data_IF_747421287356
#
_entry.id   IF_747421287356
#
_cell.length_a   1.000
_cell.length_b   1.000
_cell.length_c   1.000
_cell.angle_alpha   90.00
_cell.angle_beta   90.00
_cell.angle_gamma   90.00
#
_symmetry.space_group_name_H-M   'P 1'
#
loop_
_entity.id
_entity.type
_entity.pdbx_description
1 polymer ?
#
# COMPACT_ATOMS: atom_id res chain seq x y z
N UNK A 1 -125.94 -8.34 -3.01
CA UNK A 1 -125.27 -9.11 -3.39
C UNK A 1 -124.55 -10.20 -2.22
N UNK A 2 -125.08 -11.52 -2.70
CA UNK A 2 -123.76 -12.34 -2.06
C UNK A 2 -122.76 -13.10 -2.04
N UNK A 3 -121.91 -12.81 -0.59
CA UNK A 3 -120.51 -13.81 -0.87
C UNK A 3 -119.54 -13.22 -1.00
N UNK A 4 -118.01 -13.42 -0.59
CA UNK A 4 -117.52 -15.06 -0.30
C UNK A 4 -116.25 -14.57 0.81
N UNK A 5 -116.38 -15.10 1.53
CA UNK A 5 -114.90 -15.24 2.78
C UNK A 5 -113.76 -15.86 1.87
N UNK A 6 -112.46 -15.26 2.88
CA UNK A 6 -111.52 -15.78 2.62
C UNK A 6 -110.62 -15.80 4.83
N UNK A 7 -111.09 -17.03 5.17
CA UNK A 7 -109.75 -16.95 6.36
C UNK A 7 -108.24 -16.96 5.50
N UNK A 8 -108.02 -16.29 6.98
CA UNK A 8 -106.12 -16.54 6.39
C UNK A 8 -105.77 -17.59 7.61
N UNK A 9 -104.90 -18.17 7.35
CA UNK A 9 -104.68 -19.64 8.09
C UNK A 9 -103.53 -18.86 8.85
N UNK A 10 -103.16 -19.04 10.25
CA UNK A 10 -102.14 -19.03 10.98
C UNK A 10 -101.37 -19.98 11.12
N UNK A 11 -100.23 -19.57 10.15
CA UNK A 11 -99.25 -20.42 10.36
C UNK A 11 -98.55 -20.68 10.76
N UNK A 12 -98.08 -21.98 12.17
CA UNK A 12 -97.43 -22.04 13.00
C UNK A 12 -95.80 -22.54 12.66
N UNK A 13 -94.68 -21.16 13.05
CA UNK A 13 -93.54 -21.40 12.74
C UNK A 13 -92.78 -22.82 13.16
N UNK A 14 -92.47 -24.08 12.73
CA UNK A 14 -92.27 -25.19 12.70
C UNK A 14 -91.04 -25.01 14.14
N UNK A 15 -90.61 -25.69 14.98
CA UNK A 15 -89.80 -25.77 16.48
C UNK A 15 -88.44 -26.17 15.44
N UNK A 16 -88.21 -26.59 14.40
CA UNK A 16 -86.94 -27.04 14.06
C UNK A 16 -86.07 -25.85 13.44
N UNK A 17 -86.94 -24.72 13.14
CA UNK A 17 -86.68 -23.62 12.62
C UNK A 17 -86.14 -22.45 13.97
N UNK A 18 -86.72 -23.02 15.10
CA UNK A 18 -86.25 -21.53 16.58
C UNK A 18 -85.12 -22.33 17.16
N UNK A 19 -84.71 -23.63 16.24
CA UNK A 19 -83.14 -24.13 17.06
C UNK A 19 -81.82 -24.07 16.26
N UNK A 20 -82.29 -23.49 15.03
CA UNK A 20 -81.18 -22.94 14.09
C UNK A 20 -80.62 -21.62 14.24
N UNK A 21 -81.75 -20.70 15.06
CA UNK A 21 -81.46 -19.43 15.07
C UNK A 21 -80.39 -19.16 16.30
N UNK A 22 -80.92 -20.00 17.58
CA UNK A 22 -79.94 -19.85 18.82
C UNK A 22 -78.81 -20.25 18.37
N UNK A 23 -78.30 -21.11 17.60
CA UNK A 23 -76.97 -22.17 17.55
C UNK A 23 -76.04 -21.08 16.63
N UNK A 24 -76.87 -20.66 15.67
CA UNK A 24 -76.12 -19.99 14.42
C UNK A 24 -75.69 -18.46 15.06
N UNK A 25 -76.48 -17.28 16.03
CA UNK A 25 -76.30 -16.18 16.59
C UNK A 25 -75.11 -16.23 17.78
N UNK A 26 -74.67 -17.42 18.73
CA UNK A 26 -73.55 -17.52 19.53
C UNK A 26 -72.21 -17.52 17.95
N UNK A 27 -71.90 -18.25 17.16
CA UNK A 27 -71.02 -18.62 15.88
C UNK A 27 -70.88 -16.91 15.35
N UNK A 28 -71.91 -16.41 14.79
CA UNK A 28 -71.95 -15.17 14.25
C UNK A 28 -71.32 -13.77 15.52
N UNK A 29 -71.83 -13.59 16.43
CA UNK A 29 -71.59 -13.06 17.33
C UNK A 29 -70.23 -13.34 17.96
N UNK A 30 -69.42 -14.28 17.91
CA UNK A 30 -68.10 -14.76 17.61
C UNK A 30 -67.13 -14.28 16.55
N UNK A 31 -67.91 -14.67 15.31
CA UNK A 31 -67.00 -14.12 13.98
C UNK A 31 -67.07 -12.50 14.35
N UNK A 32 -67.81 -11.70 14.68
CA UNK A 32 -68.08 -9.93 14.87
C UNK A 32 -66.97 -9.69 15.84
N UNK A 33 -66.70 -10.25 16.77
CA UNK A 33 -66.14 -9.92 18.19
C UNK A 33 -64.56 -10.44 17.51
N UNK A 34 -64.28 -11.40 16.55
CA UNK A 34 -63.11 -11.93 16.66
C UNK A 34 -62.48 -11.04 15.41
N UNK A 35 -63.76 -10.42 14.32
CA UNK A 35 -63.37 -8.87 13.61
C UNK A 35 -63.24 -7.86 14.11
N UNK A 36 -63.45 -7.20 15.33
CA UNK A 36 -63.05 -6.60 15.79
C UNK A 36 -62.13 -6.73 17.31
N UNK A 37 -61.46 -7.74 17.23
CA UNK A 37 -60.29 -8.31 17.94
C UNK A 37 -58.66 -7.91 17.13
N UNK A 38 -58.88 -8.83 15.44
CA UNK A 38 -58.26 -8.73 14.49
C UNK A 38 -57.87 -6.97 14.28
N UNK A 39 -59.23 -6.19 14.17
CA UNK A 39 -59.17 -4.55 14.13
C UNK A 39 -58.26 -3.94 15.08
N UNK A 40 -58.88 -4.31 16.25
CA UNK A 40 -58.07 -3.67 17.06
C UNK A 40 -56.58 -4.20 17.50
N UNK A 41 -56.25 -5.42 17.02
CA UNK A 41 -55.27 -5.68 17.09
C UNK A 41 -54.05 -5.38 15.82
N UNK A 42 -54.35 -4.99 14.71
CA UNK A 42 -54.02 -4.15 13.14
C UNK A 42 -53.72 -2.53 14.42
N UNK A 43 -54.35 -1.85 14.83
CA UNK A 43 -54.62 -0.43 14.95
C UNK A 43 -53.37 -0.14 16.16
N UNK A 44 -53.61 -1.46 17.17
CA UNK A 44 -52.42 -1.59 18.48
C UNK A 44 -51.67 -1.92 18.13
N UNK A 45 -51.03 -2.84 17.14
CA UNK A 45 -49.93 -3.44 17.49
C UNK A 45 -49.40 -3.46 15.89
N UNK A 46 -49.87 -3.45 14.71
CA UNK A 46 -49.13 -3.64 13.36
C UNK A 46 -49.18 -1.83 13.23
N UNK A 47 -50.14 -1.01 13.21
CA UNK A 47 -50.15 0.76 13.11
C UNK A 47 -48.18 0.75 13.81
N UNK A 48 -48.36 0.50 14.97
CA UNK A 48 -46.94 1.26 15.93
C UNK A 48 -45.87 0.50 15.29
N UNK A 49 -46.42 -0.91 15.23
CA UNK A 49 -44.68 -1.47 14.61
C UNK A 49 -44.06 -1.05 13.14
N UNK A 50 -45.26 -0.33 12.44
CA UNK A 50 -45.04 0.18 11.34
C UNK A 50 -44.43 1.77 11.51
N UNK A 51 -44.85 2.58 12.33
CA UNK A 51 -44.05 3.62 13.05
C UNK A 51 -42.44 3.83 13.50
N UNK A 52 -42.56 2.33 14.20
CA UNK A 52 -40.93 1.96 14.17
C UNK A 52 -40.20 1.68 12.55
N UNK A 53 -40.79 1.21 12.08
CA UNK A 53 -39.89 0.70 10.86
C UNK A 53 -39.37 1.45 10.14
N UNK A 54 -39.82 3.14 9.76
CA UNK A 54 -39.76 4.00 9.41
C UNK A 54 -38.69 5.03 10.02
N UNK A 55 -38.13 4.14 11.14
CA UNK A 55 -36.87 4.78 11.75
C UNK A 55 -35.61 4.43 11.30
N UNK A 56 -35.42 3.18 10.37
CA UNK A 56 -34.60 2.38 10.18
C UNK A 56 -34.26 3.45 8.44
N UNK A 57 -35.19 3.82 7.94
CA UNK A 57 -35.23 4.54 6.95
C UNK A 57 -34.17 6.17 6.78
N UNK A 58 -34.88 6.46 8.30
CA UNK A 58 -34.12 8.11 8.83
C UNK A 58 -32.36 8.04 9.14
N UNK A 59 -32.26 6.47 9.50
CA UNK A 59 -31.07 6.33 9.63
C UNK A 59 -29.81 6.47 8.80
N UNK A 60 -30.63 6.32 7.37
CA UNK A 60 -29.72 6.30 6.14
C UNK A 60 -29.52 7.71 5.88
N UNK A 61 -30.47 8.73 6.19
CA UNK A 61 -30.06 9.91 6.13
C UNK A 61 -29.13 11.00 7.13
N UNK A 62 -28.77 9.93 7.65
CA UNK A 62 -27.67 10.35 8.58
C UNK A 62 -26.25 9.18 8.61
N UNK A 63 -26.57 8.72 7.52
CA UNK A 63 -25.40 8.10 7.01
C UNK A 63 -24.39 9.21 6.81
N UNK A 64 -23.00 9.53 7.65
CA UNK A 64 -22.27 10.38 6.91
C UNK A 64 -22.22 10.68 5.67
N UNK A 65 -22.70 12.11 4.97
CA UNK A 65 -22.40 12.42 4.21
C UNK A 65 -21.10 12.31 4.20
N UNK A 66 -20.47 11.19 3.50
CA UNK A 66 -19.74 11.12 2.23
C UNK A 66 -20.02 12.83 1.55
N UNK A 67 -19.80 13.76 1.93
CA UNK A 67 -19.01 14.81 1.13
C UNK A 67 -17.36 14.00 0.80
N UNK A 68 -17.75 13.51 -0.31
CA UNK A 68 -16.98 13.85 -1.60
C UNK A 68 -17.05 15.22 -1.34
N UNK A 69 -15.96 15.53 -0.88
CA UNK A 69 -15.48 17.07 -1.01
C UNK A 69 -15.42 15.97 -2.65
N UNK A 70 -15.43 17.44 -3.42
CA UNK A 70 -14.98 17.66 -4.17
C UNK A 70 -13.78 18.39 -4.06
N UNK A 71 -12.71 16.86 -3.37
CA UNK A 71 -11.48 17.47 -3.67
C UNK A 71 -11.20 18.28 -5.25
N UNK A 72 -11.12 19.43 -5.41
CA UNK A 72 -10.16 19.58 -6.50
C UNK A 72 -9.52 18.95 -6.78
N UNK A 73 -9.23 18.03 -7.13
CA UNK A 73 -8.50 16.93 -7.90
C UNK A 73 -7.58 17.97 -8.56
N UNK A 74 -6.66 18.41 -8.83
CA UNK A 74 -5.31 18.79 -8.64
C UNK A 74 -4.79 18.18 -8.13
N UNK A 75 -4.28 16.78 -8.80
CA UNK A 75 -3.74 15.09 -8.58
C UNK A 75 -2.39 15.49 -7.93
N UNK A 76 -2.05 15.62 -6.71
CA UNK A 76 -0.99 15.83 -5.90
C UNK A 76 -0.03 15.55 -6.68
N UNK A 77 0.97 15.80 -7.60
CA UNK A 77 1.99 15.21 -7.46
C UNK A 77 2.88 14.25 -7.06
N UNK A 78 3.44 12.88 -7.66
CA UNK A 78 4.35 12.46 -6.80
C UNK A 78 5.44 12.87 -6.44
N UNK A 79 6.46 13.09 -5.56
CA UNK A 79 8.07 13.22 -5.48
C UNK A 79 8.98 12.88 -6.31
N UNK A 80 9.49 13.59 -7.17
CA UNK A 80 10.66 13.24 -7.82
C UNK A 80 12.62 13.07 -7.01
N UNK A 81 12.57 11.85 -6.86
CA UNK A 81 13.78 11.36 -6.38
C UNK A 81 14.88 11.67 -7.08
N UNK A 82 16.13 12.19 -6.77
CA UNK A 82 16.90 12.10 -6.90
C UNK A 82 18.61 11.10 -6.18
N UNK A 83 18.69 10.44 -6.87
CA UNK A 83 19.71 9.41 -6.20
C UNK A 83 20.74 9.18 -7.25
N UNK A 84 21.91 9.59 -7.20
CA UNK A 84 22.68 9.50 -8.20
C UNK A 84 24.06 8.22 -8.60
N UNK A 85 23.38 7.40 -8.04
CA UNK A 85 23.88 5.68 -7.76
C UNK A 85 23.11 4.44 -7.96
N UNK A 86 23.28 4.02 -8.41
CA UNK A 86 22.71 2.64 -8.20
C UNK A 86 23.14 0.99 -6.90
N UNK A 87 24.38 1.30 -6.16
CA UNK A 87 24.67 0.97 -5.54
C UNK A 87 25.51 1.40 -4.84
N UNK A 88 25.65 1.02 -3.61
CA UNK A 88 26.57 1.52 -2.20
C UNK A 88 27.42 0.46 -1.36
N UNK A 89 28.29 0.90 -0.87
CA UNK A 89 28.88 0.17 0.48
C UNK A 89 28.84 0.75 1.67
N UNK A 90 27.70 2.18 1.69
CA UNK A 90 27.28 2.37 2.76
C UNK A 90 26.11 2.15 3.28
N UNK A 91 25.70 1.91 4.45
CA UNK A 91 24.35 1.14 5.26
C UNK A 91 23.28 1.90 4.71
N UNK A 92 23.85 3.35 4.96
CA UNK A 92 22.89 4.63 5.06
C UNK A 92 22.71 5.62 3.62
N UNK A 93 21.62 6.04 3.24
CA UNK A 93 21.59 7.06 2.31
C UNK A 93 20.59 7.88 2.61
N UNK A 94 21.09 9.56 2.14
CA UNK A 94 20.32 10.47 2.08
C UNK A 94 19.45 10.62 0.74
N UNK A 95 18.62 10.66 0.37
CA UNK A 95 17.46 10.98 -0.29
C UNK A 95 16.95 12.29 -0.71
N UNK A 96 17.86 12.83 -2.41
CA UNK A 96 17.43 14.11 -2.45
C UNK A 96 16.13 14.25 -3.61
N UNK A 97 15.57 15.76 -3.89
CA UNK A 97 14.66 15.46 -4.77
C UNK A 97 14.15 16.62 -4.94
N UNK A 98 12.29 16.84 -5.54
CA UNK A 98 12.22 17.75 -5.31
C UNK A 98 10.27 16.96 -5.33
N UNK A 99 9.34 17.91 -4.75
CA UNK A 99 8.52 17.94 -4.52
C UNK A 99 6.75 19.09 -4.42
N UNK A 100 5.72 19.36 -4.05
CA UNK A 100 4.86 20.18 -4.11
C UNK A 100 5.93 21.16 -2.93
N UNK A 101 5.60 22.28 -3.62
CA UNK A 101 6.22 23.67 -2.38
C UNK A 101 5.52 23.76 -1.07
N UNK A 102 6.30 23.53 -0.40
CA UNK A 102 5.61 23.77 1.48
C UNK A 102 4.95 22.12 1.87
N UNK A 103 5.20 21.23 1.26
CA UNK A 103 4.35 19.92 1.39
C UNK A 103 5.34 18.82 2.32
N UNK A 104 4.87 17.89 3.06
CA UNK A 104 5.80 16.49 3.40
C UNK A 104 5.91 15.45 2.53
N UNK A 105 7.29 14.87 2.47
CA UNK A 105 7.28 14.01 1.52
C UNK A 105 7.81 13.16 2.55
N UNK A 106 6.95 11.96 2.09
CA UNK A 106 7.34 10.51 2.84
C UNK A 106 7.93 9.80 1.64
N UNK A 107 8.85 9.19 2.76
CA UNK A 107 9.94 8.07 1.61
C UNK A 107 9.87 6.69 2.19
N UNK A 108 9.93 5.93 1.40
CA UNK A 108 9.63 4.65 2.02
C UNK A 108 10.61 3.39 1.08
N UNK A 109 11.39 2.26 2.00
CA UNK A 109 12.35 1.34 1.68
C UNK A 109 11.85 0.09 1.45
N UNK A 110 11.12 -0.76 0.32
CA UNK A 110 10.57 -2.14 0.33
C UNK A 110 8.79 -1.69 0.80
N UNK A 111 8.41 -0.88 0.30
CA UNK A 111 6.62 -0.46 0.76
C UNK A 111 6.52 0.18 2.38
N UNK A 112 7.91 -0.09 3.18
CA UNK A 112 7.86 0.67 4.59
C UNK A 112 8.16 1.83 4.68
N UNK A 113 7.56 2.99 5.23
CA UNK A 113 7.88 4.00 5.65
C UNK A 113 8.87 4.55 6.03
N UNK A 114 10.41 4.70 5.88
CA UNK A 114 11.37 4.87 6.45
C UNK A 114 11.89 6.37 7.22
N UNK A 115 11.01 7.49 6.63
CA UNK A 115 11.40 8.76 7.21
C UNK A 115 10.49 9.59 6.44
N UNK A 116 9.71 11.20 6.93
CA UNK A 116 9.53 11.93 6.04
C UNK A 116 10.17 13.40 6.36
N UNK A 117 10.13 14.20 5.03
CA UNK A 117 11.19 15.31 5.67
C UNK A 117 9.79 16.18 4.66
N UNK A 118 9.96 17.70 5.34
CA UNK A 118 9.15 19.19 4.71
C UNK A 118 9.99 19.30 3.33
N UNK A 119 9.06 19.69 2.13
CA UNK A 119 9.97 20.52 0.81
C UNK A 119 10.21 21.92 1.15
N UNK A 120 10.45 22.45 0.53
CA UNK A 120 11.44 23.89 0.51
C UNK A 120 9.87 24.67 -0.03
N UNK A 121 10.06 25.86 -0.04
CA UNK A 121 9.15 27.25 -0.94
C UNK A 121 9.28 26.98 -2.13
N UNK A 122 10.60 26.16 -2.32
CA UNK A 122 11.01 26.00 -3.85
C UNK A 122 10.66 24.54 -4.24
N UNK A 123 10.49 23.97 -3.53
CA UNK A 123 9.91 22.25 -3.67
C UNK A 123 11.32 21.45 -3.52
N UNK A 124 12.36 21.67 -3.14
CA UNK A 124 13.33 20.69 -3.12
C UNK A 124 13.57 20.48 -1.76
N UNK A 125 13.51 19.17 -1.64
CA UNK A 125 14.25 18.78 -0.41
C UNK A 125 15.50 17.49 0.18
N UNK A 126 15.65 17.30 1.42
CA UNK A 126 16.81 16.72 1.38
C UNK A 126 16.25 15.95 2.58
N UNK A 127 16.52 14.17 2.99
CA UNK A 127 16.28 13.58 3.57
C UNK A 127 17.26 13.27 5.00
N UNK A 128 17.16 13.20 5.85
CA UNK A 128 17.74 12.88 7.04
C UNK A 128 18.87 11.22 6.12
N UNK A 129 19.37 10.45 6.66
CA UNK A 129 20.16 9.13 6.41
C UNK A 129 19.59 8.26 6.70
N UNK A 130 18.94 7.55 6.10
CA UNK A 130 17.92 6.54 6.23
C UNK A 130 18.93 5.13 5.66
N UNK A 131 18.25 4.02 6.74
CA UNK A 131 19.09 2.71 6.93
C UNK A 131 18.66 1.80 5.24
N UNK A 132 19.66 1.21 4.92
CA UNK A 132 19.44 0.24 4.09
C UNK A 132 19.56 -1.04 4.33
N UNK A 133 18.94 -2.04 3.32
CA UNK A 133 18.47 -3.73 3.92
C UNK A 133 19.93 -3.77 3.10
N UNK A 134 20.37 -4.82 3.68
CA UNK A 134 21.76 -5.88 2.74
C UNK A 134 20.80 -6.14 1.31
N UNK A 135 21.61 -6.22 0.12
CA UNK A 135 20.83 -6.49 -1.04
C UNK A 135 20.02 -5.40 -1.31
N UNK A 136 19.01 -5.58 -2.05
CA UNK A 136 17.97 -4.68 -3.12
C UNK A 136 17.45 -4.37 -2.41
N UNK A 137 17.52 -2.28 -2.10
CA UNK A 137 16.40 -1.48 -1.81
C UNK A 137 15.56 -1.06 -2.50
N UNK A 138 14.20 -1.07 -2.77
CA UNK A 138 13.19 -0.19 -3.83
C UNK A 138 12.53 0.95 -2.98
N UNK A 139 13.12 2.48 -3.42
CA UNK A 139 12.90 3.45 -2.97
C UNK A 139 12.26 3.95 -3.25
N UNK A 140 11.10 4.65 -2.92
CA UNK A 140 9.39 5.24 -3.28
C UNK A 140 9.77 6.62 -2.17
N UNK A 141 8.75 6.98 -3.28
CA UNK A 141 7.84 8.83 -1.81
C UNK A 141 6.52 9.20 -2.70
N UNK A 142 6.15 9.54 -1.42
CA UNK A 142 4.78 10.21 -1.83
C UNK A 142 4.86 11.26 -1.34
N UNK A 143 3.82 12.44 -1.87
CA UNK A 143 3.75 13.94 -1.26
C UNK A 143 2.46 13.77 -0.58
N UNK A 144 2.69 14.52 0.40
CA UNK A 144 1.56 14.82 1.78
C UNK A 144 1.02 16.51 1.42
N UNK A 145 0.01 16.71 1.32
CA UNK A 145 -0.22 17.98 1.50
C UNK A 145 -0.38 18.82 2.99
N UNK A 146 -0.87 19.81 2.98
CA UNK A 146 -1.18 20.43 4.56
C UNK A 146 -2.42 20.06 4.98
N UNK A 147 -3.24 19.39 4.21
CA UNK A 147 -4.69 19.06 4.10
C UNK A 147 -4.61 17.25 4.57
N UNK A 148 -3.20 17.08 4.40
CA UNK A 148 -3.07 15.42 4.41
C UNK A 148 -3.35 14.63 3.40
N UNK A 149 -3.79 15.04 2.33
CA UNK A 149 -3.42 14.35 1.05
C UNK A 149 -2.86 13.68 0.47
N UNK A 150 -2.43 12.70 0.30
CA UNK A 150 -1.51 11.74 -0.45
C UNK A 150 -1.81 11.85 -1.65
N UNK A 151 -0.22 11.95 -2.32
CA UNK A 151 0.06 11.43 -3.56
C UNK A 151 -0.39 9.79 -4.02
N UNK A 152 -0.29 9.52 -5.59
CA UNK A 152 0.16 8.02 -5.69
C UNK A 152 1.86 8.09 -5.33
N UNK A 153 2.34 6.86 -5.53
CA UNK A 153 3.94 6.72 -5.27
C UNK A 153 4.56 6.71 -6.66
N UNK A 154 5.28 7.59 -6.23
CA UNK A 154 6.63 7.68 -7.44
C UNK A 154 7.63 6.68 -8.11
N UNK A 155 7.68 7.22 -8.89
CA UNK A 155 8.83 5.76 -9.48
C UNK A 155 9.45 4.74 -8.52
N UNK A 156 9.96 3.84 -8.41
CA UNK A 156 10.73 3.05 -7.73
C UNK A 156 12.28 3.31 -8.10
N UNK A 157 13.11 3.83 -7.31
CA UNK A 157 14.46 3.42 -7.48
C UNK A 157 15.05 2.43 -6.66
N UNK A 158 15.75 1.39 -7.52
CA UNK A 158 16.40 0.73 -7.30
C UNK A 158 17.67 0.83 -6.47
N UNK A 159 18.43 0.14 -5.21
CA UNK A 159 19.81 0.53 -4.48
C UNK A 159 20.00 -0.81 -4.05
N UNK A 160 21.42 -1.57 -4.72
CA UNK A 160 22.27 -2.51 -4.20
C UNK A 160 23.03 -1.98 -3.33
N UNK A 161 22.58 -2.34 -1.72
CA UNK A 161 23.44 -2.24 -0.94
C UNK A 161 24.70 -3.43 -0.34
N UNK A 162 25.80 -3.24 -0.66
CA UNK A 162 26.36 -4.65 0.23
C UNK A 162 27.44 -3.97 1.09
N UNK A 163 27.94 -4.80 2.02
CA UNK A 163 29.00 -5.06 2.92
C UNK A 163 30.44 -5.23 2.81
N UNK A 164 30.18 -6.43 1.92
CA UNK A 164 31.22 -7.03 1.16
C UNK A 164 32.57 -6.33 0.95
N UNK A 165 33.78 -6.74 1.11
CA UNK A 165 34.71 -5.89 1.25
C UNK A 165 35.36 -7.17 -0.24
N UNK A 166 36.02 -6.48 -1.77
CA UNK A 166 36.64 -7.13 -2.06
C UNK A 166 37.76 -8.12 -1.25
N UNK A 167 38.17 -9.47 -2.09
CA UNK A 167 38.96 -10.60 -1.55
C UNK A 167 40.42 -9.95 -2.77
N UNK A 168 41.33 -9.94 -2.09
CA UNK A 168 42.99 -10.11 -3.22
C UNK A 168 43.67 -11.28 -2.54
N UNK A 169 44.11 -12.09 -3.22
CA UNK A 169 45.45 -12.87 -3.28
C UNK A 169 46.31 -12.33 -4.00
N UNK A 170 47.47 -12.26 -3.72
CA UNK A 170 48.24 -11.69 -4.87
C UNK A 170 49.24 -12.89 -4.70
N UNK A 171 49.43 -14.14 -5.78
CA UNK A 171 49.96 -15.27 -6.55
C UNK A 171 52.10 -14.28 -6.80
N UNK A 172 52.25 -13.62 -7.55
CA UNK A 172 53.21 -12.94 -7.67
C UNK A 172 53.45 -11.51 -7.86
N UNK A 173 54.44 -10.39 -7.18
CA UNK A 173 56.01 -11.45 -6.67
C UNK A 173 55.49 -11.80 -5.42
N UNK A 174 56.36 -12.56 -4.24
CA UNK A 174 56.40 -13.13 -2.73
C UNK A 174 56.90 -11.63 -2.30
N UNK A 175 56.39 -11.57 -0.85
CA UNK A 175 56.29 -10.54 -0.62
C UNK A 175 57.67 -10.59 0.50
N UNK A 176 58.31 -9.61 0.22
CA UNK A 176 59.76 -8.84 -0.02
C UNK A 176 61.10 -9.27 -1.10
N UNK A 177 60.13 -9.10 -1.84
CA UNK A 177 60.83 -10.20 -2.94
C UNK A 177 61.89 -8.79 -3.71
N UNK A 178 63.17 -8.93 -3.85
CA UNK A 178 64.15 -7.98 -4.40
C UNK A 178 64.03 -8.10 -5.54
N UNK A 179 63.64 -7.25 -6.39
CA UNK A 179 63.28 -6.90 -8.09
C UNK A 179 64.95 -6.36 -7.92
N UNK A 180 65.85 -6.70 -8.65
CA UNK A 180 66.80 -5.81 -8.59
C UNK A 180 67.68 -6.02 -10.41
N UNK A 181 67.75 -4.85 -10.99
CA UNK A 181 67.88 -4.40 -12.33
C UNK A 181 66.75 -4.42 -13.47
N UNK A 182 66.76 -3.98 -14.08
CA UNK A 182 66.04 -3.58 -15.39
C UNK A 182 64.61 -4.82 -16.06
N UNK A 183 64.53 -5.81 -15.12
CA UNK A 183 63.97 -7.05 -15.39
C UNK A 183 62.68 -7.01 -14.93
N UNK A 184 62.04 -6.60 -16.03
CA UNK A 184 59.89 -7.07 -15.87
C UNK A 184 59.69 -7.63 -14.41
N UNK A 185 58.47 -7.46 -13.85
CA UNK A 185 58.09 -7.70 -12.79
C UNK A 185 56.66 -8.19 -13.55
N UNK A 186 55.62 -9.48 -13.25
CA UNK A 186 55.05 -10.05 -13.48
C UNK A 186 54.27 -9.82 -12.13
N UNK A 187 52.98 -9.40 -12.10
CA UNK A 187 52.16 -9.03 -10.61
C UNK A 187 50.73 -9.71 -10.93
N UNK A 188 50.79 -10.70 -10.32
CA UNK A 188 49.41 -11.84 -10.86
C UNK A 188 48.79 -12.26 -9.40
N UNK A 189 47.48 -12.64 -9.40
CA UNK A 189 46.59 -12.72 -8.48
C UNK A 189 45.06 -13.41 -8.74
N UNK A 190 44.24 -12.97 -7.57
CA UNK A 190 43.20 -13.59 -7.88
C UNK A 190 42.20 -12.55 -6.76
N UNK A 191 41.10 -11.85 -7.46
CA UNK A 191 40.13 -11.02 -6.57
C UNK A 191 38.56 -11.72 -7.21
N UNK A 192 37.78 -11.42 -6.47
CA UNK A 192 36.43 -11.73 -6.58
C UNK A 192 36.21 -11.19 -8.27
N UNK A 193 34.88 -12.18 -8.81
CA UNK A 193 34.47 -11.63 -10.02
C UNK A 193 33.66 -10.51 -10.35
N UNK A 194 33.55 -9.38 -9.49
CA UNK A 194 33.08 -8.43 -9.49
C UNK A 194 32.93 -7.30 -10.61
N UNK A 195 32.18 -6.82 -11.20
CA UNK A 195 32.18 -5.60 -12.04
C UNK A 195 32.24 -4.60 -11.10
N UNK A 196 32.97 -3.49 -11.77
CA UNK A 196 33.91 -2.45 -10.87
C UNK A 196 35.13 -2.31 -9.74
N UNK A 197 35.73 -4.09 -9.79
CA UNK A 197 36.89 -3.64 -9.11
C UNK A 197 37.98 -3.35 -10.21
N UNK A 198 38.48 -2.18 -9.38
CA UNK A 198 40.22 -1.94 -9.83
C UNK A 198 41.66 -2.32 -9.08
N UNK A 199 41.93 -3.29 -9.64
CA UNK A 199 43.71 -3.68 -9.36
C UNK A 199 44.24 -2.57 -9.21
N UNK A 200 45.43 -2.71 -8.70
CA UNK A 200 46.46 -0.93 -8.80
C UNK A 200 47.81 -1.48 -8.21
N UNK A 201 48.72 -1.78 -9.24
CA UNK A 201 50.35 -2.31 -8.58
C UNK A 201 50.73 -0.22 -9.06
N UNK A 202 50.53 0.35 -7.82
CA UNK A 202 50.74 1.49 -7.16
C UNK A 202 50.12 2.63 -8.52
N UNK A 203 50.48 3.20 -8.95
CA UNK A 203 50.11 3.79 -10.13
C UNK A 203 49.47 3.12 -11.66
N UNK A 204 49.72 1.89 -11.76
CA UNK A 204 49.59 0.97 -12.85
C UNK A 204 48.60 0.12 -12.90
N UNK A 205 47.12 0.80 -13.10
CA UNK A 205 45.55 -0.32 -13.15
C UNK A 205 46.40 -1.78 -13.85
N UNK A 206 45.83 -2.86 -13.35
CA UNK A 206 45.92 -3.90 -13.69
C UNK A 206 44.71 -4.90 -14.29
N UNK A 207 44.49 -5.37 -15.26
CA UNK A 207 43.28 -5.90 -16.17
C UNK A 207 43.34 -7.09 -15.30
N UNK A 208 41.71 -7.24 -14.75
CA UNK A 208 40.67 -8.38 -14.14
C UNK A 208 40.22 -9.29 -14.81
N UNK A 209 40.60 -10.25 -15.04
CA UNK A 209 39.61 -11.17 -16.24
C UNK A 209 38.46 -11.47 -15.83
N UNK A 210 37.51 -11.86 -16.33
CA UNK A 210 36.30 -12.34 -16.11
C UNK A 210 36.07 -13.47 -15.22
N UNK A 211 36.89 -14.30 -14.34
CA UNK A 211 37.29 -15.15 -13.41
C UNK A 211 37.86 -14.69 -12.27
N UNK A 212 37.73 -13.13 -12.66
CA UNK A 212 38.56 -12.66 -11.12
C UNK A 212 40.40 -13.02 -11.17
N UNK A 213 41.13 -13.42 -11.75
CA UNK A 213 42.44 -13.30 -12.24
C UNK A 213 43.04 -12.22 -12.75
N UNK A 214 43.74 -11.95 -12.18
CA UNK A 214 44.61 -10.96 -13.05
C UNK A 214 46.31 -11.20 -13.40
N UNK A 215 46.90 -10.62 -14.14
CA UNK A 215 48.33 -11.10 -14.15
C UNK A 215 48.96 -10.03 -15.23
N UNK A 216 49.56 -9.35 -15.35
CA UNK A 216 50.39 -7.86 -15.45
C UNK A 216 52.05 -8.15 -15.82
N UNK A 217 52.85 -7.78 -16.64
CA UNK A 217 54.15 -7.53 -16.61
C UNK A 217 53.91 -5.40 -16.20
N UNK A 218 54.74 -5.08 -15.41
CA UNK A 218 54.98 -4.00 -14.79
C UNK A 218 56.43 -3.51 -15.50
N UNK A 219 57.00 -2.43 -15.50
CA UNK A 219 58.42 -2.08 -16.15
C UNK A 219 58.80 -2.64 -14.42
N UNK A 220 60.28 -2.13 -14.69
CA UNK A 220 61.19 -2.71 -13.26
C UNK A 220 61.19 -2.06 -12.13
N UNK A 221 60.77 -0.88 -12.36
CA UNK A 221 60.32 0.45 -10.94
C UNK A 221 59.01 -0.43 -10.34
N UNK A 222 58.63 -0.87 -9.65
CA UNK A 222 57.68 -1.20 -8.64
C UNK A 222 57.44 -0.29 -8.03
N UNK A 223 56.38 0.10 -7.99
CA UNK A 223 55.66 1.43 -6.83
C UNK A 223 55.96 0.43 -4.91
N UNK A 224 55.75 1.53 -4.42
CA UNK A 224 56.38 1.27 -3.17
C UNK A 224 55.06 0.05 -2.31
N UNK A 225 53.78 0.28 -2.61
CA UNK A 225 52.78 -0.25 -2.20
C UNK A 225 51.79 -0.95 -3.18
N UNK A 226 50.94 -2.27 -3.46
CA UNK A 226 49.93 -2.43 -4.32
C UNK A 226 48.60 -1.74 -3.46
N UNK A 227 48.15 -1.39 -3.86
CA UNK A 227 46.42 -1.04 -3.87
C UNK A 227 45.43 -1.25 -4.08
N UNK A 228 44.37 -1.57 -3.42
CA UNK A 228 43.08 -1.89 -4.14
C UNK A 228 42.25 -0.79 -3.38
N UNK A 229 41.56 -0.28 -4.62
CA UNK A 229 41.13 1.05 -4.58
C UNK A 229 39.56 1.02 -5.52
N UNK A 230 38.18 0.43 -4.89
CA UNK A 230 37.11 0.66 -5.32
C UNK A 230 36.80 2.52 -5.42
N UNK A 231 36.52 2.24 -7.20
CA UNK A 231 35.92 4.11 -7.20
C UNK A 231 34.61 3.77 -8.31
N UNK A 232 33.38 3.84 -7.72
CA UNK A 232 32.21 3.62 -8.60
C UNK A 232 32.34 4.96 -9.48
N UNK A 233 32.40 5.12 -10.49
CA UNK A 233 32.19 6.38 -11.28
C UNK A 233 30.49 6.34 -11.24
N UNK A 234 29.76 7.21 -11.25
CA UNK A 234 28.12 8.19 -11.74
C UNK A 234 28.94 7.95 -13.43
N UNK A 235 27.97 6.48 -14.09
CA UNK A 235 27.93 7.14 -15.87
C UNK A 235 27.30 8.27 -15.97
N UNK A 236 27.88 9.27 -16.74
CA UNK A 236 27.41 10.14 -17.32
C UNK A 236 26.00 10.62 -17.95
#
# INVERSE_FOLDING_TARGET
MKRYQSRYSSRSKPLSVRRLEKKGKRKFIFTILLGFFLLYALLTWILPTLVGGLSVINKFKDAPKATSSIANNATLAPPILSIPYEATNTATISVKGYAAASSTVEIYIDDELKTDTKAGGDGSFSTSPISLNIGTNNISGKTVDEKGNKSPSSKPIRIIFTSDKPDLEISSPSDNQTVSGDKKVTVSGTTNADKGINVTAGNTRLIVNSDGTFSQSTPPKLPERLFINHRWRPLP
#
